data_IF_690268013156
#
_entry.id   IF_690268013156
#
_cell.length_a   1.000
_cell.length_b   1.000
_cell.length_c   1.000
_cell.angle_alpha   90.00
_cell.angle_beta   90.00
_cell.angle_gamma   90.00
#
_symmetry.space_group_name_H-M   'P 1'
#
loop_
_entity.id
_entity.type
_entity.pdbx_description
1 polymer ?
#
# COMPACT_ATOMS: atom_id res chain seq x y z
N UNK A 1 3.99 -6.49 19.53
CA UNK A 1 2.29 -6.17 18.76
C UNK A 1 1.68 -7.32 19.22
N UNK A 2 1.76 -8.45 18.89
CA UNK A 2 0.77 -9.51 19.38
C UNK A 2 0.28 -9.33 20.92
N UNK A 3 1.54 -9.16 22.09
CA UNK A 3 1.07 -9.11 23.26
C UNK A 3 0.38 -7.84 23.80
N UNK A 4 0.20 -7.00 22.68
CA UNK A 4 -0.53 -5.58 22.73
C UNK A 4 -1.91 -5.46 22.09
N UNK A 5 -2.42 -6.39 22.04
CA UNK A 5 -3.87 -6.88 21.92
C UNK A 5 -4.06 -5.82 20.96
N UNK A 6 -3.33 -6.43 19.44
CA UNK A 6 -3.66 -5.46 18.39
C UNK A 6 -4.89 -6.20 17.60
N UNK A 7 -5.18 -5.04 17.01
CA UNK A 7 -6.69 -5.32 16.59
C UNK A 7 -6.39 -5.15 14.75
N UNK A 8 -7.00 -6.27 14.03
CA UNK A 8 -6.84 -6.48 12.93
C UNK A 8 -7.59 -6.16 12.06
N UNK A 9 -7.38 -5.35 10.95
CA UNK A 9 -8.52 -4.50 10.09
C UNK A 9 -8.62 -5.02 8.56
N UNK A 10 -9.58 -5.42 8.06
CA UNK A 10 -9.27 -5.43 6.55
C UNK A 10 -8.95 -4.24 5.73
N UNK A 11 -9.15 -3.19 6.03
CA UNK A 11 -8.81 -2.06 5.20
C UNK A 11 -7.71 -0.68 5.95
N UNK A 12 -7.08 -0.47 5.33
CA UNK A 12 -6.25 1.06 5.67
C UNK A 12 -7.97 2.06 5.68
N UNK A 13 -8.68 2.09 5.33
CA UNK A 13 -8.95 3.68 5.58
C UNK A 13 -9.84 3.24 6.90
N UNK A 14 -10.64 2.37 7.58
CA UNK A 14 -10.92 1.93 8.51
C UNK A 14 -10.28 2.31 9.86
N UNK A 15 -8.89 1.86 9.57
CA UNK A 15 -7.86 1.91 10.65
C UNK A 15 -7.63 3.73 11.07
N UNK A 16 -7.58 4.10 9.61
CA UNK A 16 -7.75 5.94 9.97
C UNK A 16 -8.92 6.69 10.11
N UNK A 17 -9.88 5.98 10.31
CA UNK A 17 -11.14 6.77 10.78
C UNK A 17 -11.29 6.08 12.48
N UNK A 18 -10.16 5.02 12.78
CA UNK A 18 -10.35 4.73 14.51
C UNK A 18 -9.28 5.26 14.87
N UNK A 19 -8.18 6.04 14.17
CA UNK A 19 -6.98 6.68 14.63
C UNK A 19 -8.02 8.40 14.85
N UNK A 20 -8.49 8.68 14.15
CA UNK A 20 -8.89 10.30 13.86
C UNK A 20 -9.68 10.03 14.97
N UNK A 21 -10.69 9.22 15.57
CA UNK A 21 -11.46 9.28 16.62
C UNK A 21 -11.36 9.29 17.43
N UNK A 22 -9.64 8.86 17.58
CA UNK A 22 -9.19 8.52 19.31
C UNK A 22 -9.52 7.04 19.57
N UNK A 23 -10.35 6.03 18.86
CA UNK A 23 -10.56 4.81 19.40
C UNK A 23 -9.06 3.98 19.51
N UNK A 24 -8.12 4.65 18.32
CA UNK A 24 -6.71 3.58 18.19
C UNK A 24 -5.77 4.84 18.35
N UNK A 25 -4.47 4.57 19.03
CA UNK A 25 -3.90 5.00 19.24
C UNK A 25 -2.58 5.48 18.32
N UNK A 26 -2.66 4.29 17.70
CA UNK A 26 -1.74 4.51 16.41
C UNK A 26 -1.98 3.20 15.53
N UNK A 27 -1.85 3.44 14.44
CA UNK A 27 -2.07 2.40 12.81
C UNK A 27 -0.56 2.13 12.38
N UNK A 28 -0.24 0.57 11.97
CA UNK A 28 1.13 0.05 11.71
C UNK A 28 0.65 -0.48 9.88
N UNK A 29 1.13 -0.40 8.88
CA UNK A 29 1.38 -0.62 7.71
C UNK A 29 -0.08 -0.38 6.96
N UNK A 30 -0.36 1.19 7.36
CA UNK A 30 -1.45 1.54 6.28
C UNK A 30 -1.01 2.53 5.11
N UNK A 31 -2.02 2.17 4.32
CA UNK A 31 -1.47 2.92 2.60
C UNK A 31 -1.27 4.09 2.99
N UNK A 32 -0.33 5.19 3.06
CA UNK A 32 0.09 6.59 3.08
C UNK A 32 -0.54 6.96 2.10
N UNK A 33 -1.09 6.69 0.90
CA UNK A 33 -1.72 7.88 -0.22
C UNK A 33 -3.30 7.95 0.26
N UNK A 34 -3.68 6.95 1.53
CA UNK A 34 -5.23 7.20 1.95
C UNK A 34 -5.18 8.08 3.03
N UNK A 35 -3.92 8.14 4.12
CA UNK A 35 -3.94 8.80 5.16
C UNK A 35 -3.90 10.38 4.58
N UNK A 36 -3.01 10.63 3.47
CA UNK A 36 -2.73 11.99 3.28
C UNK A 36 -4.19 12.06 2.36
N UNK A 37 -4.79 11.43 1.82
CA UNK A 37 -6.11 12.37 1.66
C UNK A 37 -6.72 12.51 2.81
N UNK A 38 -7.07 11.64 3.66
CA UNK A 38 -7.80 12.52 5.05
C UNK A 38 -7.26 13.20 5.71
N UNK A 39 -5.46 13.89 5.76
CA UNK A 39 -4.70 14.71 6.65
C UNK A 39 -5.87 15.66 6.54
N UNK A 40 -6.27 16.22 5.06
CA UNK A 40 -6.74 17.60 4.54
C UNK A 40 -8.00 17.97 5.06
N UNK A 41 -8.79 16.64 6.02
CA UNK A 41 -10.34 17.15 6.11
C UNK A 41 -10.12 16.77 8.19
N UNK A 42 -8.66 15.79 8.70
CA UNK A 42 -9.04 15.92 9.85
C UNK A 42 -7.27 16.20 10.37
N UNK A 43 -7.47 17.30 11.33
CA UNK A 43 -6.15 17.87 11.19
C UNK A 43 -5.39 17.04 12.86
N UNK A 44 -5.68 16.08 13.22
CA UNK A 44 -5.53 15.41 14.06
C UNK A 44 -4.31 14.08 13.97
N UNK A 45 -4.37 13.69 12.79
CA UNK A 45 -3.34 12.52 12.05
C UNK A 45 -1.47 13.09 12.11
N UNK A 46 -0.93 12.73 12.43
CA UNK A 46 0.39 12.66 11.58
C UNK A 46 0.85 11.25 11.36
N UNK A 47 1.34 11.32 10.00
CA UNK A 47 2.09 10.11 8.70
C UNK A 47 3.23 9.78 9.40
N UNK A 48 3.25 9.20 10.15
CA UNK A 48 5.14 8.27 10.48
C UNK A 48 5.38 7.74 9.14
N UNK A 49 6.76 8.30 8.37
CA UNK A 49 7.59 7.08 7.48
C UNK A 49 8.89 6.76 8.66
N UNK A 50 8.69 5.03 8.83
CA UNK A 50 10.03 4.67 9.27
C UNK A 50 11.43 4.90 8.73
N UNK A 51 12.08 5.09 9.21
CA UNK A 51 13.90 5.88 8.77
C UNK A 51 14.21 4.27 8.69
N UNK A 52 14.05 3.09 8.94
CA UNK A 52 14.97 1.94 9.10
C UNK A 52 14.26 1.02 7.44
N UNK A 53 13.09 1.28 7.02
CA UNK A 53 12.38 0.86 5.55
C UNK A 53 10.97 1.42 5.26
N UNK A 54 10.93 1.75 4.53
CA UNK A 54 9.28 2.29 4.02
C UNK A 54 8.86 1.05 2.56
N UNK A 55 8.36 0.53 2.99
CA UNK A 55 8.00 -0.28 1.79
C UNK A 55 6.66 0.40 0.88
N UNK A 56 7.66 0.36 -0.31
CA UNK A 56 6.38 0.84 -1.39
C UNK A 56 5.51 0.01 -2.49
N UNK A 57 3.88 -0.37 -2.09
CA UNK A 57 3.53 -0.88 -3.13
C UNK A 57 3.23 -0.27 -5.18
N UNK A 58 3.36 -0.64 -5.56
CA UNK A 58 3.29 -0.23 -7.33
C UNK A 58 1.72 -1.01 -7.50
N UNK A 59 1.09 0.01 -7.55
CA UNK A 59 -0.35 -0.29 -8.27
C UNK A 59 -0.30 -0.70 -9.50
N UNK A 60 -0.18 -1.71 -9.75
CA UNK A 60 -0.32 -2.69 -11.22
C UNK A 60 -1.68 -3.03 -12.03
N UNK A 61 -1.96 -2.41 -13.49
CA UNK A 61 -3.09 -2.87 -14.20
C UNK A 61 -2.76 -3.81 -14.94
N UNK A 62 -3.57 -4.77 -15.23
CA UNK A 62 -3.08 -5.87 -16.34
C UNK A 62 -4.50 -5.59 -17.21
N UNK A 63 -4.61 -6.08 -18.56
CA UNK A 63 -5.54 -6.57 -19.40
C UNK A 63 -5.16 -8.04 -19.69
N UNK A 64 -6.36 -8.90 -19.05
CA UNK A 64 -6.63 -10.15 -19.19
C UNK A 64 -6.62 -10.48 -20.48
N UNK A 65 -6.35 -11.64 -20.66
CA UNK A 65 -6.07 -12.50 -22.13
C UNK A 65 -7.66 -12.46 -22.96
N UNK A 66 -8.96 -12.98 -22.06
CA UNK A 66 -9.78 -13.17 -22.13
C UNK A 66 -10.58 -11.42 -22.12
N UNK A 67 -10.43 -10.25 -22.03
CA UNK A 67 -10.86 -9.07 -21.66
C UNK A 67 -12.25 -9.01 -23.26
N UNK A 68 -12.71 -8.94 -23.05
CA UNK A 68 -14.12 -8.55 -24.35
C UNK A 68 -13.55 -7.34 -25.20
N UNK A 69 -12.78 -6.42 -24.10
CA UNK A 69 -12.86 -5.14 -25.57
C UNK A 69 -11.36 -4.60 -25.27
N UNK A 70 -10.64 -5.57 -25.61
CA UNK A 70 -8.83 -5.10 -24.81
C UNK A 70 -8.28 -3.65 -25.58
N UNK A 71 -8.88 -3.52 -26.63
CA UNK A 71 -8.18 -2.37 -26.79
C UNK A 71 -8.86 -0.75 -25.94
N UNK A 72 -10.54 -1.13 -25.60
CA UNK A 72 -10.64 0.27 -24.33
C UNK A 72 -9.81 -0.08 -23.26
N UNK A 73 -9.75 -0.97 -23.14
CA UNK A 73 -8.72 -1.53 -21.90
C UNK A 73 -7.14 -0.97 -21.96
N UNK A 74 -6.49 -1.38 -23.53
CA UNK A 74 -5.65 -0.46 -23.20
C UNK A 74 -5.56 1.27 -23.57
N UNK A 75 -6.66 1.60 -23.84
CA UNK A 75 -6.82 3.20 -23.87
C UNK A 75 -6.98 3.59 -22.59
N UNK A 76 -7.58 2.92 -21.59
CA UNK A 76 -7.80 3.44 -20.58
C UNK A 76 -6.71 3.41 -19.50
N UNK A 77 -5.24 1.90 -19.94
CA UNK A 77 -4.48 2.15 -19.00
C UNK A 77 -3.58 3.01 -19.46
N UNK A 78 -3.37 3.40 -21.09
CA UNK A 78 -2.50 4.55 -21.29
C UNK A 78 -3.40 5.88 -20.54
N UNK A 79 -4.61 6.44 -20.55
CA UNK A 79 -5.05 7.27 -19.89
C UNK A 79 -4.82 7.50 -18.42
N UNK A 80 -4.58 6.31 -17.46
CA UNK A 80 -3.80 6.51 -16.06
C UNK A 80 -2.95 6.52 -15.93
N UNK A 81 -2.04 5.91 -17.13
CA UNK A 81 -0.90 6.38 -17.08
C UNK A 81 0.03 8.16 -17.63
N UNK A 82 -0.72 8.34 -18.35
CA UNK A 82 -0.78 9.97 -18.59
C UNK A 82 -0.77 10.47 -17.35
N UNK A 83 -1.81 9.94 -16.15
CA UNK A 83 -1.57 10.70 -15.18
C UNK A 83 -0.41 10.78 -14.17
N UNK A 84 0.28 9.49 -14.07
CA UNK A 84 1.27 9.41 -13.45
C UNK A 84 2.64 9.44 -13.65
N UNK A 85 2.87 10.33 -15.37
CA UNK A 85 4.01 10.48 -15.66
C UNK A 85 4.62 12.02 -15.48
N UNK A 86 3.30 12.69 -15.95
CA UNK A 86 3.47 13.97 -15.62
C UNK A 86 3.08 14.24 -14.51
N UNK A 87 3.97 15.20 -14.13
CA UNK A 87 3.92 15.71 -12.79
C UNK A 87 3.42 17.08 -13.07
N UNK A 88 2.05 17.50 -12.36
CA UNK A 88 1.35 18.75 -12.46
C UNK A 88 0.02 18.26 -13.31
N UNK A 89 0.05 17.12 -13.88
CA UNK A 89 -1.13 16.95 -14.24
C UNK A 89 -2.13 16.04 -13.37
N UNK A 90 -1.52 15.19 -12.31
CA UNK A 90 -1.97 14.79 -11.25
C UNK A 90 -3.52 15.63 -10.21
N UNK A 91 -3.46 16.60 -10.36
CA UNK A 91 -4.15 17.74 -9.04
C UNK A 91 -4.77 16.85 -7.83
N UNK A 92 -5.61 16.92 -7.17
CA UNK A 92 -6.35 16.47 -6.54
C UNK A 92 -6.05 14.85 -6.36
N UNK A 93 -5.23 13.96 -7.50
CA UNK A 93 -4.65 12.84 -7.61
C UNK A 93 -3.72 12.63 -6.05
N UNK A 94 -4.53 12.05 -5.11
CA UNK A 94 -3.19 11.60 -3.87
C UNK A 94 -2.45 10.50 -4.12
N UNK A 95 -2.12 10.44 -5.49
CA UNK A 95 -1.19 9.21 -5.81
C UNK A 95 0.29 10.16 -6.02
N UNK A 96 1.74 9.39 -5.58
CA UNK A 96 2.89 10.10 -5.83
C UNK A 96 3.26 9.67 -7.68
N UNK A 97 3.79 10.99 -7.74
CA UNK A 97 4.06 10.76 -9.05
C UNK A 97 5.61 9.50 -9.09
N UNK A 98 5.18 8.78 -10.13
CA UNK A 98 6.26 7.40 -10.05
C UNK A 98 8.25 8.23 -10.84
N UNK A 99 8.82 9.01 -9.72
CA UNK A 99 9.74 9.78 -9.96
C UNK A 99 10.92 8.77 -9.90
N UNK A 100 11.35 8.07 -11.06
CA UNK A 100 12.31 6.97 -10.64
C UNK A 100 13.56 7.76 -9.68
N UNK A 101 13.70 8.75 -10.19
CA UNK A 101 14.98 9.64 -9.41
C UNK A 101 14.99 9.84 -7.74
N UNK A 102 14.01 10.28 -7.25
CA UNK A 102 13.45 10.13 -5.55
C UNK A 102 13.28 8.59 -5.20
N UNK A 103 13.05 7.79 -6.02
CA UNK A 103 12.60 6.56 -5.59
C UNK A 103 14.22 5.90 -5.35
N UNK A 104 15.46 6.50 -6.10
CA UNK A 104 16.81 5.98 -5.99
C UNK A 104 17.33 6.91 -5.05
N UNK A 105 17.01 8.15 -5.04
CA UNK A 105 17.92 8.75 -3.75
C UNK A 105 17.44 8.21 -2.36
N UNK A 106 16.06 8.38 -1.83
CA UNK A 106 15.99 7.80 -0.40
C UNK A 106 16.19 6.64 -0.14
N UNK A 107 16.91 6.19 0.47
CA UNK A 107 17.68 4.89 1.06
C UNK A 107 16.55 4.42 1.74
N UNK A 108 15.12 4.84 2.79
CA UNK A 108 14.13 4.26 3.60
C UNK A 108 13.88 3.58 2.43
N UNK A 109 13.37 3.80 1.28
CA UNK A 109 12.45 3.54 0.20
C UNK A 109 12.49 1.87 -0.15
N UNK A 110 12.03 1.03 -0.01
CA UNK A 110 11.92 -0.29 -0.53
C UNK A 110 10.83 -0.55 -1.70
N UNK A 111 11.11 -0.20 -2.76
CA UNK A 111 9.72 -0.54 -3.59
C UNK A 111 9.66 -1.76 -3.72
N UNK A 112 8.62 -2.81 -3.86
CA UNK A 112 8.14 -4.13 -4.33
C UNK A 112 7.81 -4.34 -6.02
N UNK A 113 9.32 -4.40 -6.25
CA UNK A 113 9.52 -5.17 -7.55
C UNK A 113 8.87 -6.07 -8.20
N UNK A 114 8.36 -5.91 -9.69
CA UNK A 114 7.89 -7.02 -10.25
C UNK A 114 8.35 -7.47 -10.78
N UNK A 115 8.85 -8.90 -10.58
CA UNK A 115 9.81 -9.63 -11.11
C UNK A 115 9.86 -11.08 -10.07
N UNK A 116 10.83 -11.78 -10.88
CA UNK A 116 11.30 -13.27 -9.93
C UNK A 116 10.80 -13.77 -8.63
N UNK A 117 11.47 -12.30 -7.93
CA UNK A 117 11.39 -12.79 -6.63
C UNK A 117 9.36 -12.85 -5.95
N UNK A 118 8.81 -12.29 -6.59
CA UNK A 118 7.04 -12.24 -6.61
C UNK A 118 6.70 -13.77 -6.68
N UNK A 119 7.39 -14.56 -7.22
CA UNK A 119 6.55 -15.91 -7.71
C UNK A 119 7.14 -16.85 -6.18
N UNK A 120 8.17 -16.24 -5.50
CA UNK A 120 8.20 -17.28 -4.56
C UNK A 120 7.39 -17.65 -3.24
N UNK A 121 6.00 -16.24 -3.52
CA UNK A 121 4.66 -16.48 -2.71
C UNK A 121 3.58 -17.39 -3.44
N UNK A 122 4.26 -17.42 -4.52
CA UNK A 122 3.38 -17.99 -5.57
C UNK A 122 2.82 -19.51 -5.06
N UNK A 123 3.75 -20.26 -4.28
CA UNK A 123 4.64 -21.14 -3.65
C UNK A 123 3.09 -21.80 -2.09
N UNK A 124 2.06 -23.08 -2.71
CA UNK A 124 1.25 -22.96 -1.68
C UNK A 124 1.75 -22.76 0.06
N UNK A 125 2.48 -23.44 -0.08
CA UNK A 125 3.25 -24.16 0.89
C UNK A 125 3.81 -23.11 1.65
N UNK A 126 4.75 -22.24 1.02
CA UNK A 126 5.66 -20.89 2.10
C UNK A 126 4.66 -20.14 2.10
N UNK A 127 3.99 -19.59 1.00
CA UNK A 127 2.54 -18.52 2.18
C UNK A 127 1.51 -18.99 3.26
N UNK A 128 1.33 -20.49 3.03
CA UNK A 128 0.51 -21.20 4.22
C UNK A 128 1.59 -21.37 5.42
N UNK A 129 2.74 -21.23 5.02
CA UNK A 129 3.83 -21.50 6.91
C UNK A 129 4.15 -20.60 6.87
N UNK A 130 4.01 -19.13 6.15
CA UNK A 130 4.37 -17.93 6.28
C UNK A 130 3.21 -16.79 7.03
N UNK A 131 1.79 -17.47 6.66
CA UNK A 131 0.51 -16.85 7.01
C UNK A 131 0.26 -17.66 8.45
N UNK A 132 0.72 -18.66 8.73
CA UNK A 132 0.72 -19.71 10.13
C UNK A 132 1.72 -18.60 11.37
N UNK A 133 3.17 -18.93 10.75
CA UNK A 133 3.92 -17.96 11.44
C UNK A 133 3.57 -16.84 12.16
N UNK A 134 3.33 -16.13 10.99
CA UNK A 134 2.23 -14.60 11.41
C UNK A 134 1.03 -14.53 12.39
N UNK A 135 0.32 -15.54 12.42
CA UNK A 135 -0.99 -15.59 12.95
C UNK A 135 -0.70 -16.30 14.78
N UNK A 136 0.56 -16.46 14.40
CA UNK A 136 0.74 -17.52 15.47
C UNK A 136 1.56 -16.31 16.28
N UNK A 137 2.26 -15.49 15.45
CA UNK A 137 3.26 -14.32 16.47
C UNK A 137 1.93 -12.98 16.86
N UNK A 138 1.37 -12.47 15.94
CA UNK A 138 0.00 -11.70 16.20
C UNK A 138 -1.21 -12.27 17.20
N UNK A 139 -1.50 -13.10 16.90
CA UNK A 139 -3.08 -13.94 18.07
C UNK A 139 -2.40 -15.01 18.99
N UNK A 140 -1.33 -13.97 19.51
CA UNK A 140 -1.23 -15.05 20.89
C UNK A 140 -2.13 -15.04 21.64
N UNK A 141 -2.62 -16.92 22.04
CA UNK A 141 -3.59 -16.69 22.90
C UNK A 141 -3.12 -16.63 23.99
N UNK A 142 -3.56 -16.06 24.99
CA UNK A 142 -3.21 -15.73 26.46
C UNK A 142 -3.75 -16.77 27.29
#
# INVERSE_FOLDING_TARGET
>A
MGNMNAQLYCCSGKMIEDVGSGKLAFAYNVLGSYAAAQTNNQDDIIIVEPSDFTTLMLRSALIPKNAKQPQLAGLFIDHLLSFSLEAGKAGDFPFPTLQRDVLEQETALRPIRLGPGLMVYLDRLKRKNFLKAWENAILQKQ
#
